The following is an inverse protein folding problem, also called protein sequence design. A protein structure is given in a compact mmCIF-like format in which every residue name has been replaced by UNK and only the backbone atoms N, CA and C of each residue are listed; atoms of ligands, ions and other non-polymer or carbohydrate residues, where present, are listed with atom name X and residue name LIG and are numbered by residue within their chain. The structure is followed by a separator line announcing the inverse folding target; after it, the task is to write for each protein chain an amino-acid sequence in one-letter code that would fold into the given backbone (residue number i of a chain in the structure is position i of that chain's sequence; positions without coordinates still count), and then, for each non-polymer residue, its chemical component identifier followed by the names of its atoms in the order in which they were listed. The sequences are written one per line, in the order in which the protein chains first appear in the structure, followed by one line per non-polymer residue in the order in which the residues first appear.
data_IF_751093537848
#
_entry.id   IF_751093537848
#
_cell.length_a   1.000
_cell.length_b   1.000
_cell.length_c   1.000
_cell.angle_alpha   90.00
_cell.angle_beta   90.00
_cell.angle_gamma   90.00
#
_symmetry.space_group_name_H-M   'P 1'
#
loop_
_entity.id
_entity.type
_entity.pdbx_description
1 polymer ?
#
# COMPACT_ATOMS: atom_id res chain seq x y z
N UNK A 1 -7.54 -23.43 14.18
CA UNK A 1 -8.84 -22.50 13.37
C UNK A 1 -7.98 -21.12 12.78
N UNK A 2 -7.87 -22.57 11.63
CA UNK A 2 -7.23 -21.34 10.41
C UNK A 2 -7.99 -19.48 10.84
N UNK A 3 -7.08 -18.59 10.70
CA UNK A 3 -7.80 -17.13 10.95
C UNK A 3 -7.29 -17.19 9.46
N UNK A 4 -8.47 -17.06 8.64
CA UNK A 4 -8.70 -16.42 7.29
C UNK A 4 -8.82 -15.18 7.63
N UNK A 5 -7.90 -14.28 8.26
CA UNK A 5 -7.35 -13.11 7.92
C UNK A 5 -8.15 -12.77 6.48
N UNK A 6 -9.01 -12.57 6.41
CA UNK A 6 -9.59 -12.35 4.63
C UNK A 6 -9.04 -10.61 4.92
N UNK A 7 -8.34 -10.50 3.90
CA UNK A 7 -8.22 -8.98 3.61
C UNK A 7 -8.31 -8.62 3.41
N UNK A 8 -9.21 -7.23 3.92
CA UNK A 8 -9.91 -5.85 3.88
C UNK A 8 -9.60 -5.21 2.47
N UNK A 9 -11.01 -4.93 1.72
CA UNK A 9 -11.37 -4.45 0.25
C UNK A 9 -10.05 -3.55 0.35
N UNK A 10 -9.54 -2.67 0.66
CA UNK A 10 -8.54 -1.94 0.64
C UNK A 10 -7.53 -2.70 0.40
N UNK A 11 -7.03 -3.74 1.35
CA UNK A 11 -5.78 -4.19 1.52
C UNK A 11 -5.57 -5.11 -0.03
N UNK A 12 -6.40 -5.63 0.01
CA UNK A 12 -6.53 -6.38 -1.59
C UNK A 12 -6.19 -5.43 -2.96
N UNK A 13 -6.44 -4.13 -2.44
CA UNK A 13 -6.64 -3.26 -3.84
C UNK A 13 -5.19 -2.64 -3.83
N UNK A 14 -4.41 -2.58 -2.46
CA UNK A 14 -3.24 -2.31 -2.27
C UNK A 14 -2.66 -3.45 -3.09
N UNK A 15 -2.46 -4.62 -2.85
CA UNK A 15 -1.74 -5.59 -3.57
C UNK A 15 -2.07 -5.89 -5.02
N UNK A 16 -3.30 -6.10 -5.17
CA UNK A 16 -3.48 -6.02 -7.09
C UNK A 16 -3.84 -5.06 -7.84
N UNK A 17 -3.76 -3.25 -7.12
CA UNK A 17 -3.59 -2.37 -8.03
C UNK A 17 -1.96 -1.08 -7.92
N UNK A 18 -2.06 -1.30 -6.35
CA UNK A 18 -0.79 -0.60 -6.35
C UNK A 18 0.51 -1.03 -6.16
N UNK A 19 0.93 -2.62 -5.67
CA UNK A 19 2.05 -2.98 -5.17
C UNK A 19 2.81 -3.75 -6.84
N UNK A 20 1.61 -3.96 -7.79
CA UNK A 20 2.14 -4.04 -8.73
C UNK A 20 3.36 -2.80 -9.43
N UNK A 21 2.82 -1.45 -9.23
CA UNK A 21 4.09 -0.25 -9.63
C UNK A 21 4.66 0.11 -8.75
N UNK A 22 4.78 -0.97 -7.60
CA UNK A 22 5.99 -0.31 -6.41
C UNK A 22 6.65 -1.07 -6.58
N UNK A 23 8.20 -0.54 -7.45
CA UNK A 23 9.27 -1.17 -7.54
C UNK A 23 10.14 -1.28 -6.08
N UNK A 24 10.26 -0.52 -5.20
CA UNK A 24 10.83 -0.77 -4.24
C UNK A 24 9.97 -0.16 -2.78
N UNK A 25 10.60 -0.82 -1.56
CA UNK A 25 9.92 -0.11 -0.58
C UNK A 25 11.16 0.54 0.42
N UNK A 26 11.35 1.98 1.16
CA UNK A 26 12.40 2.20 2.41
C UNK A 26 11.38 1.99 3.32
N UNK A 27 11.90 1.28 4.58
CA UNK A 27 11.60 1.64 5.80
C UNK A 27 12.39 2.86 6.09
N UNK A 28 12.03 4.16 6.60
CA UNK A 28 12.66 5.00 6.98
C UNK A 28 11.97 5.50 8.60
N UNK A 29 12.32 6.37 9.51
CA UNK A 29 12.54 6.44 10.92
C UNK A 29 10.55 7.03 11.13
N UNK A 30 10.25 7.19 9.85
CA UNK A 30 8.67 7.95 10.45
C UNK A 30 7.84 6.95 9.40
N UNK A 31 8.17 6.17 9.21
CA UNK A 31 7.19 4.65 7.97
C UNK A 31 7.94 4.01 6.86
N UNK A 32 6.90 4.23 6.00
CA UNK A 32 7.54 3.13 4.87
C UNK A 32 7.27 4.03 3.54
N UNK A 33 8.57 4.64 3.14
CA UNK A 33 8.38 4.90 1.44
C UNK A 33 8.29 4.15 0.71
N UNK A 34 7.16 4.06 -0.60
CA UNK A 34 7.35 3.44 -1.22
C UNK A 34 7.69 3.87 -2.57
N UNK A 35 8.40 3.57 -3.47
CA UNK A 35 9.21 3.81 -4.49
C UNK A 35 8.18 3.04 -5.74
N UNK A 36 7.99 4.38 -6.48
CA UNK A 36 7.29 4.05 -7.67
C UNK A 36 7.66 3.64 -9.08
N UNK A 37 7.60 2.64 -10.11
CA UNK A 37 7.68 2.67 -10.93
C UNK A 37 7.49 4.02 -12.12
N UNK A 38 8.59 4.09 -12.90
CA UNK A 38 8.56 5.46 -13.65
C UNK A 38 7.38 5.05 -14.48
N UNK A 39 6.57 6.17 -15.29
CA UNK A 39 5.28 6.07 -15.65
C UNK A 39 3.83 5.67 -14.88
N UNK A 40 4.33 5.24 -13.54
CA UNK A 40 2.80 4.97 -12.90
C UNK A 40 2.21 5.72 -13.29
N UNK A 41 0.75 5.32 -13.02
CA UNK A 41 -0.28 6.32 -13.43
C UNK A 41 -0.97 7.49 -12.03
N UNK A 42 -1.16 8.54 -12.48
CA UNK A 42 -1.18 9.53 -11.11
C UNK A 42 -3.12 8.58 -10.20
N UNK A 43 -3.38 7.95 -10.92
CA UNK A 43 -4.91 7.06 -10.81
C UNK A 43 -4.10 6.34 -9.15
N UNK A 44 -3.08 5.79 -9.37
CA UNK A 44 -2.58 4.83 -8.17
C UNK A 44 -2.04 5.49 -7.31
N UNK A 45 -1.53 6.56 -7.43
CA UNK A 45 -1.34 7.69 -6.40
C UNK A 45 -2.61 7.95 -5.46
N UNK A 46 -3.31 8.43 -5.97
CA UNK A 46 -4.25 8.41 -5.51
C UNK A 46 -4.74 7.55 -4.56
N UNK A 47 -5.54 6.34 -5.25
CA UNK A 47 -5.90 5.18 -4.85
C UNK A 47 -4.88 4.63 -3.25
N UNK A 48 -3.65 4.90 -3.64
CA UNK A 48 -2.65 4.43 -2.28
C UNK A 48 -3.05 5.88 -1.05
N UNK A 49 -3.16 7.09 -1.49
CA UNK A 49 -3.40 8.09 -0.34
C UNK A 49 -4.91 8.16 -0.34
N UNK A 50 -5.79 7.69 -0.83
CA UNK A 50 -7.10 7.38 -0.16
C UNK A 50 -7.26 5.97 0.46
N UNK A 51 -6.53 5.17 0.42
CA UNK A 51 -6.67 3.82 1.32
C UNK A 51 -5.36 3.79 2.31
N UNK A 52 -4.12 4.57 2.06
CA UNK A 52 -3.36 4.65 3.11
C UNK A 52 -3.69 5.00 4.82
N UNK A 53 -5.11 5.90 4.97
CA UNK A 53 -5.65 6.07 5.83
C UNK A 53 -6.46 5.10 6.69
N UNK A 54 -7.08 4.16 5.89
CA UNK A 54 -7.98 2.67 6.00
C UNK A 54 -7.06 1.11 6.28
N UNK A 55 -5.39 1.50 5.31
CA UNK A 55 -5.00 0.31 5.59
C UNK A 55 -5.01 0.35 6.82
N UNK A 56 -5.06 -0.93 7.90
CA UNK A 56 -4.69 -1.17 8.72
C UNK A 56 -3.54 -1.41 9.51
N UNK A 57 -2.57 -1.32 8.41
CA UNK A 57 -1.11 -1.83 8.99
C UNK A 57 -0.75 -0.42 9.66
N UNK A 58 -0.38 -0.71 10.87
CA UNK A 58 0.26 0.36 11.52
C UNK A 58 1.44 1.04 10.84
N UNK A 59 1.72 2.05 10.40
CA UNK A 59 3.22 3.03 9.70
C UNK A 59 3.25 3.21 11.24
N UNK A 60 4.03 3.18 11.72
CA UNK A 60 4.53 4.16 13.54
C UNK A 60 5.38 5.14 12.76
N UNK A 61 4.81 6.28 13.17
CA UNK A 61 5.26 7.31 13.12
C UNK A 61 6.30 7.87 14.34
#
# INVERSE_FOLDING_TARGET
MDMDIKPNKETLQFFNEILPWITSSKKEKNGITYIFKEGTPNQIRQLLTEIKGKLSFKINN
#
